data_IF_335532170905
#
_entry.id   IF_335532170905
#
_cell.length_a   1.000
_cell.length_b   1.000
_cell.length_c   1.000
_cell.angle_alpha   90.00
_cell.angle_beta   90.00
_cell.angle_gamma   90.00
#
_symmetry.space_group_name_H-M   'P 1'
#
loop_
_entity.id
_entity.type
_entity.pdbx_description
1 polymer ?
#
# COMPACT_ATOMS: atom_id res chain seq x y z
N UNK A 1 52.99 3.78 38.52
CA UNK A 1 52.19 3.31 38.24
C UNK A 1 51.04 3.97 37.24
N UNK A 2 50.82 3.73 36.24
CA UNK A 2 49.19 5.11 35.85
C UNK A 2 48.87 3.65 35.21
N UNK A 3 47.58 3.42 35.52
CA UNK A 3 46.20 2.93 35.08
C UNK A 3 44.94 3.38 34.63
N UNK A 4 45.33 2.87 33.47
CA UNK A 4 44.17 3.42 32.35
C UNK A 4 42.86 2.90 31.94
N UNK A 5 42.11 3.21 32.45
CA UNK A 5 40.40 2.69 32.78
C UNK A 5 40.29 3.04 31.20
N UNK A 6 39.98 1.89 29.89
CA UNK A 6 39.45 2.21 28.97
C UNK A 6 37.94 1.88 29.66
N UNK A 7 36.92 3.19 29.42
CA UNK A 7 35.34 2.48 29.09
C UNK A 7 35.13 2.32 27.89
N UNK A 8 34.38 0.79 28.26
CA UNK A 8 33.87 0.37 26.48
C UNK A 8 32.42 0.76 26.76
N UNK A 9 32.34 1.88 26.00
CA UNK A 9 30.61 2.42 26.27
C UNK A 9 29.89 1.21 25.30
N UNK A 10 29.35 0.22 25.86
CA UNK A 10 28.21 -0.56 24.98
C UNK A 10 26.84 0.07 24.02
N UNK A 11 27.29 0.42 22.98
CA UNK A 11 26.05 1.31 22.57
C UNK A 11 24.90 -0.11 22.15
N UNK A 12 23.33 0.15 23.08
CA UNK A 12 22.48 -0.65 22.64
C UNK A 12 21.75 0.08 21.37
N UNK A 13 22.24 -0.57 19.89
CA UNK A 13 20.99 -0.17 18.96
C UNK A 13 19.77 -0.91 19.19
N UNK A 14 18.89 0.51 19.77
CA UNK A 14 17.48 0.07 19.90
C UNK A 14 16.93 0.16 18.41
N UNK A 15 16.10 -1.18 18.31
CA UNK A 15 15.45 -1.45 16.82
C UNK A 15 14.59 -0.07 16.99
N UNK A 16 14.50 0.64 16.05
CA UNK A 16 13.52 1.61 15.22
C UNK A 16 12.47 1.03 14.50
N UNK A 17 11.47 1.09 14.81
CA UNK A 17 10.36 0.26 14.31
C UNK A 17 9.64 1.63 13.24
N UNK A 18 9.40 1.26 11.85
CA UNK A 18 8.68 2.15 11.46
C UNK A 18 7.25 2.78 11.48
N UNK A 19 7.02 4.02 11.71
CA UNK A 19 5.85 4.63 12.50
C UNK A 19 4.62 4.24 11.26
N UNK A 20 3.42 4.08 11.40
CA UNK A 20 2.37 4.02 10.80
C UNK A 20 1.40 5.34 11.30
N UNK A 21 1.55 5.71 9.85
CA UNK A 21 0.34 7.00 9.72
C UNK A 21 -0.85 6.67 9.02
N UNK A 22 -1.91 7.56 9.61
CA UNK A 22 -3.16 6.62 8.91
C UNK A 22 -3.68 8.49 8.80
N UNK A 23 -4.11 8.35 7.03
CA UNK A 23 -4.92 9.41 6.35
C UNK A 23 -6.29 9.01 6.18
N UNK A 24 -7.26 9.53 6.88
CA UNK A 24 -8.68 9.44 6.19
C UNK A 24 -8.68 9.85 4.90
N UNK A 25 -9.34 9.36 3.92
CA UNK A 25 -9.74 9.60 2.80
C UNK A 25 -11.49 9.92 2.72
N UNK A 26 -11.87 11.13 2.73
CA UNK A 26 -13.00 11.41 3.21
C UNK A 26 -13.31 11.18 4.92
N UNK A 27 -14.82 11.61 5.15
CA UNK A 27 -15.74 10.80 6.57
C UNK A 27 -16.69 10.53 6.54
N UNK A 28 -17.28 10.51 7.57
CA UNK A 28 -18.67 9.59 7.69
C UNK A 28 -19.62 9.88 6.65
N UNK A 29 -19.58 11.49 6.32
CA UNK A 29 -20.95 12.37 5.13
C UNK A 29 -20.33 12.51 3.76
N UNK A 30 -19.22 11.87 3.89
CA UNK A 30 -18.26 11.74 2.13
C UNK A 30 -17.60 13.02 1.94
N UNK A 31 -17.24 14.10 2.81
CA UNK A 31 -16.56 15.15 2.91
C UNK A 31 -15.25 14.95 1.34
N UNK A 32 -14.92 16.28 1.00
CA UNK A 32 -13.98 16.24 -0.08
C UNK A 32 -12.37 16.46 0.44
N UNK A 33 -12.17 16.04 1.28
CA UNK A 33 -10.84 16.53 2.54
C UNK A 33 -10.47 14.73 2.73
N UNK A 34 -8.63 14.61 2.96
CA UNK A 34 -7.77 14.26 3.47
C UNK A 34 -8.04 14.35 4.75
N UNK A 35 -7.46 13.68 5.77
CA UNK A 35 -7.71 14.07 7.51
C UNK A 35 -6.33 12.87 7.70
N UNK A 36 -5.17 13.20 8.26
CA UNK A 36 -4.84 15.47 8.50
C UNK A 36 -5.13 15.00 6.95
N UNK A 37 -4.35 16.84 6.54
CA UNK A 37 -4.20 16.46 5.14
C UNK A 37 -2.91 17.03 4.93
N UNK A 38 -2.22 17.26 5.90
CA UNK A 38 -1.11 17.49 5.65
C UNK A 38 -0.33 16.86 7.05
N UNK A 39 1.07 16.08 6.80
CA UNK A 39 1.78 15.05 7.98
C UNK A 39 3.15 14.86 7.65
N UNK A 40 3.83 14.77 8.76
CA UNK A 40 5.11 14.52 8.89
C UNK A 40 5.48 12.78 9.12
N UNK A 41 6.02 12.09 8.50
CA UNK A 41 6.64 11.03 8.39
C UNK A 41 8.39 10.98 8.24
N UNK A 42 9.05 9.82 8.65
CA UNK A 42 10.28 9.65 8.77
C UNK A 42 10.40 9.00 7.43
N UNK A 43 11.79 8.91 6.83
CA UNK A 43 11.83 7.44 5.56
C UNK A 43 11.94 6.14 6.50
N UNK A 44 11.08 5.14 5.53
CA UNK A 44 10.59 3.50 6.52
C UNK A 44 9.01 3.78 6.52
N UNK A 45 8.91 5.40 7.02
CA UNK A 45 7.48 4.92 7.63
C UNK A 45 5.94 4.75 6.19
N UNK A 46 5.37 4.29 7.11
CA UNK A 46 3.74 3.85 6.41
C UNK A 46 3.03 4.91 6.38
N UNK A 47 2.31 5.49 5.18
CA UNK A 47 1.01 6.15 5.05
C UNK A 47 -0.32 5.61 4.88
N UNK A 48 -0.66 4.84 5.71
CA UNK A 48 -2.15 4.39 5.31
C UNK A 48 -3.46 4.84 4.85
N UNK A 49 -3.74 5.38 3.89
CA UNK A 49 -5.11 5.63 3.20
C UNK A 49 -6.25 4.72 3.50
N UNK A 50 -7.12 4.99 4.77
CA UNK A 50 -8.57 4.70 4.52
C UNK A 50 -9.76 5.27 4.17
N UNK A 51 -10.78 4.48 3.50
CA UNK A 51 -11.72 5.14 2.47
C UNK A 51 -12.81 5.02 3.32
N UNK A 52 -13.61 6.90 3.49
CA UNK A 52 -14.61 6.41 3.88
C UNK A 52 -15.50 6.76 2.69
N UNK A 53 -16.88 6.84 3.07
CA UNK A 53 -18.03 6.86 2.20
C UNK A 53 -18.03 7.22 0.98
N UNK A 54 -18.65 7.49 -0.08
CA UNK A 54 -18.59 7.83 -1.56
C UNK A 54 -17.15 6.95 -2.24
N UNK A 55 -17.09 7.41 -3.57
CA UNK A 55 -16.02 6.80 -4.46
C UNK A 55 -14.84 7.94 -4.45
N UNK A 56 -13.62 7.69 -4.05
CA UNK A 56 -12.38 8.39 -3.66
C UNK A 56 -11.53 7.42 -3.99
N UNK A 57 -10.10 8.33 -4.64
CA UNK A 57 -8.81 8.19 -4.78
C UNK A 57 -7.65 8.61 -4.21
N UNK A 58 -6.74 8.29 -4.42
CA UNK A 58 -5.23 9.16 -4.31
C UNK A 58 -4.20 8.71 -4.77
N UNK A 59 -4.10 9.92 -5.80
CA UNK A 59 -2.64 9.85 -6.34
C UNK A 59 -1.64 10.78 -6.53
N UNK A 60 -0.68 10.51 -6.62
CA UNK A 60 0.36 11.53 -6.32
C UNK A 60 0.71 12.63 -7.56
N UNK A 61 0.65 14.00 -7.20
CA UNK A 61 1.05 15.52 -8.03
C UNK A 61 2.08 15.51 -7.92
N UNK A 62 3.17 16.46 -8.94
CA UNK A 62 3.62 17.38 -8.61
C UNK A 62 3.36 18.79 -8.36
N UNK A 63 3.75 19.34 -7.38
CA UNK A 63 3.48 20.76 -7.12
C UNK A 63 2.90 21.58 -7.72
N UNK A 64 3.54 21.59 -8.81
CA UNK A 64 3.62 22.29 -9.79
C UNK A 64 2.30 21.71 -11.00
N UNK A 65 1.77 20.97 -10.90
CA UNK A 65 0.61 19.88 -12.20
C UNK A 65 0.02 19.68 -10.84
N UNK A 66 -1.02 20.45 -9.44
CA UNK A 66 -2.03 19.69 -9.09
C UNK A 66 -2.99 19.28 -10.29
N UNK A 67 -3.52 18.02 -9.72
CA UNK A 67 -4.70 17.69 -10.60
C UNK A 67 -4.19 16.69 -11.62
N UNK A 68 -3.24 16.47 -11.47
CA UNK A 68 -2.44 15.61 -12.80
C UNK A 68 -1.17 14.55 -12.34
N UNK A 69 -1.79 13.58 -12.79
CA UNK A 69 -0.41 12.60 -12.41
C UNK A 69 1.15 12.41 -12.55
N UNK A 70 1.44 12.63 -11.39
CA UNK A 70 3.13 12.33 -11.26
C UNK A 70 3.60 11.35 -12.10
N UNK A 71 4.07 11.34 -13.01
CA UNK A 71 5.02 10.29 -13.70
C UNK A 71 5.48 9.37 -12.59
N UNK A 72 5.68 8.43 -12.58
CA UNK A 72 5.72 7.03 -11.68
C UNK A 72 5.25 7.43 -10.29
N UNK A 73 4.79 8.65 -9.80
CA UNK A 73 4.12 8.57 -9.20
C UNK A 73 3.31 7.15 -8.46
N UNK A 74 2.92 7.46 -7.31
CA UNK A 74 1.73 6.67 -6.88
C UNK A 74 0.20 6.59 -7.20
N UNK A 75 -0.13 5.36 -7.05
CA UNK A 75 -1.68 5.55 -7.57
C UNK A 75 -2.72 4.26 -7.25
N UNK A 76 -3.57 4.95 -6.20
CA UNK A 76 -4.37 4.20 -4.49
C UNK A 76 -5.68 3.41 -6.13
N UNK A 77 -6.06 3.70 -7.21
CA UNK A 77 -7.08 3.21 -7.95
C UNK A 77 -8.10 3.72 -6.94
N UNK A 78 -9.57 3.81 -7.46
CA UNK A 78 -10.65 3.98 -7.21
C UNK A 78 -11.47 2.85 -6.29
N UNK A 79 -11.57 3.10 -4.97
CA UNK A 79 -12.19 2.64 -3.79
C UNK A 79 -13.64 3.22 -3.21
N UNK A 80 -14.68 2.79 -4.19
CA UNK A 80 -15.76 2.73 -3.30
C UNK A 80 -16.35 2.23 -2.21
N UNK A 81 -17.31 3.02 -1.63
CA UNK A 81 -17.48 2.21 -0.60
C UNK A 81 -19.13 3.20 -0.16
N UNK A 82 -20.55 2.63 0.33
CA UNK A 82 -21.11 3.10 0.75
C UNK A 82 -21.34 3.13 2.24
N UNK A 83 -20.87 3.22 3.03
CA UNK A 83 -20.92 2.64 4.63
C UNK A 83 -20.29 3.85 5.62
N UNK A 84 -21.32 4.46 6.14
CA UNK A 84 -20.96 5.93 7.05
C UNK A 84 -20.45 5.19 8.74
N UNK A 85 -20.60 3.80 8.49
CA UNK A 85 -20.46 3.23 10.25
C UNK A 85 -18.47 2.53 9.73
N UNK A 86 -18.21 2.43 9.13
CA UNK A 86 -16.98 1.87 9.00
C UNK A 86 -16.20 2.37 7.47
N UNK A 87 -14.85 2.15 7.59
CA UNK A 87 -14.29 2.80 6.10
C UNK A 87 -14.19 1.16 5.48
N UNK A 88 -14.17 1.31 3.94
CA UNK A 88 -13.80 0.72 3.02
C UNK A 88 -12.93 -0.59 3.68
N UNK A 89 -13.17 -2.15 3.29
CA UNK A 89 -12.43 -3.35 3.44
C UNK A 89 -10.70 -2.89 2.31
N UNK A 90 -10.86 -1.97 1.69
CA UNK A 90 -9.56 -1.42 0.83
C UNK A 90 -8.93 -0.35 1.60
N UNK A 91 -7.72 -0.31 1.86
CA UNK A 91 -6.60 0.37 1.91
C UNK A 91 -5.53 0.57 0.77
N UNK A 92 -4.92 1.90 1.13
CA UNK A 92 -3.71 1.86 0.03
C UNK A 92 -2.39 2.55 0.93
N UNK A 93 -1.82 1.97 1.03
CA UNK A 93 -0.24 1.89 1.91
C UNK A 93 0.98 2.87 1.16
N UNK A 94 1.09 3.62 1.59
CA UNK A 94 2.93 4.56 0.69
C UNK A 94 3.62 3.85 1.91
N UNK A 95 5.01 3.68 1.94
CA UNK A 95 6.16 3.97 2.10
C UNK A 95 6.91 5.17 2.20
N UNK A 96 7.18 5.79 2.78
CA UNK A 96 7.87 6.56 3.00
C UNK A 96 9.52 6.61 2.54
N UNK A 97 9.67 6.75 0.97
CA UNK A 97 11.00 6.83 0.69
C UNK A 97 12.04 7.62 0.69
N UNK A 98 12.22 8.94 0.64
CA UNK A 98 12.73 10.09 1.00
C UNK A 98 12.00 11.14 1.59
N UNK A 99 12.56 11.35 3.21
CA UNK A 99 11.38 12.14 4.23
C UNK A 99 11.71 13.52 3.76
N UNK A 100 12.78 14.02 3.40
CA UNK A 100 13.43 14.88 2.43
C UNK A 100 12.16 16.09 1.31
N UNK A 101 12.06 15.05 0.76
CA UNK A 101 11.10 15.42 -0.65
C UNK A 101 9.69 15.35 -0.47
N UNK A 102 8.78 16.70 -0.90
CA UNK A 102 7.61 16.76 0.03
C UNK A 102 6.82 16.11 -0.91
N UNK A 103 5.83 15.08 -0.73
CA UNK A 103 4.80 14.17 -1.41
C UNK A 103 3.75 15.00 -1.53
N UNK A 104 2.95 15.63 -2.54
CA UNK A 104 1.85 16.25 -2.82
C UNK A 104 0.68 15.08 -3.82
N UNK A 105 -0.71 15.00 -2.98
CA UNK A 105 -1.41 14.19 -3.81
C UNK A 105 -2.82 14.38 -3.61
N UNK A 106 -3.74 13.53 -4.75
CA UNK A 106 -4.72 14.23 -4.89
C UNK A 106 -6.00 13.55 -4.93
N UNK A 107 -7.64 13.76 -4.93
CA UNK A 107 -8.40 13.06 -5.40
C UNK A 107 -8.98 12.99 -6.81
N UNK A 108 -8.55 11.95 -7.73
CA UNK A 108 -8.91 12.08 -9.33
C UNK A 108 -10.44 12.09 -9.83
N UNK A 109 -11.09 11.98 -8.53
CA UNK A 109 -12.71 11.47 -8.85
C UNK A 109 -13.24 13.16 -8.97
N UNK A 110 -14.10 13.14 -10.44
CA UNK A 110 -14.94 13.68 -10.94
C UNK A 110 -14.26 15.63 -10.82
N UNK A 111 -14.24 16.88 -10.05
CA UNK A 111 -13.72 17.86 -10.11
C UNK A 111 -13.43 17.79 -8.00
N UNK A 112 -13.32 16.65 -7.35
CA UNK A 112 -12.67 16.78 -6.18
C UNK A 112 -11.29 17.52 -5.99
N UNK A 113 -10.48 17.13 -6.40
CA UNK A 113 -9.39 17.74 -6.70
C UNK A 113 -9.21 19.51 -7.15
N UNK A 114 -10.30 20.02 -7.96
CA UNK A 114 -10.56 21.33 -7.95
C UNK A 114 -11.37 22.48 -6.73
N UNK A 115 -12.33 21.34 -6.05
CA UNK A 115 -12.81 21.39 -4.23
C UNK A 115 -12.07 21.33 -3.84
N UNK A 116 -10.79 21.32 -3.66
CA UNK A 116 -10.25 21.19 -2.43
C UNK A 116 -9.33 19.85 -1.92
N UNK A 117 -9.97 18.64 -2.85
CA UNK A 117 -9.46 17.61 -1.85
C UNK A 117 -7.83 16.78 -2.24
N UNK A 118 -7.18 18.00 -1.78
CA UNK A 118 -5.69 17.33 -1.99
C UNK A 118 -4.72 17.55 -0.51
N UNK A 119 -3.78 17.11 -0.85
CA UNK A 119 -2.86 17.03 0.80
C UNK A 119 -1.44 16.72 0.49
N UNK A 120 -0.49 16.79 1.48
CA UNK A 120 0.85 16.59 1.24
C UNK A 120 1.65 15.89 2.85
N UNK A 121 2.31 14.65 2.63
CA UNK A 121 3.35 14.40 3.29
C UNK A 121 4.97 15.43 3.24
N UNK A 122 5.14 15.35 4.36
CA UNK A 122 6.56 16.22 4.90
C UNK A 122 6.57 17.57 3.68
N UNK A 123 5.35 18.87 4.16
CA UNK A 123 5.58 19.50 3.61
C UNK A 123 7.03 20.56 3.78
N UNK A 124 7.22 21.39 2.95
CA UNK A 124 8.37 22.10 3.34
C UNK A 124 8.47 22.75 4.54
N UNK A 125 9.33 23.30 4.88
CA UNK A 125 9.40 23.99 6.41
C UNK A 125 9.31 25.32 6.26
N UNK A 126 9.38 25.55 5.07
CA UNK A 126 9.59 27.66 4.58
C UNK A 126 9.51 27.40 2.97
N UNK A 127 8.82 28.59 2.59
CA UNK A 127 9.32 29.00 1.15
C UNK A 127 7.46 28.90 0.73
N UNK A 128 7.34 29.31 -0.91
CA UNK A 128 5.95 29.29 -1.17
C UNK A 128 5.54 28.18 -1.38
N UNK A 129 5.84 26.59 -1.91
CA UNK A 129 5.49 25.65 -1.65
C UNK A 129 4.79 25.15 -0.74
N UNK A 130 3.44 25.58 -0.22
CA UNK A 130 2.58 25.47 0.80
C UNK A 130 1.54 24.64 0.71
N UNK A 131 0.65 23.82 1.32
CA UNK A 131 -0.38 22.89 1.26
C UNK A 131 -1.64 24.48 0.64
N UNK A 132 -1.78 25.44 1.22
CA UNK A 132 -2.60 26.71 0.61
C UNK A 132 -2.34 26.72 -0.74
N UNK A 133 -0.97 26.96 -1.14
CA UNK A 133 -0.66 27.39 -2.71
C UNK A 133 -1.14 26.06 -3.78
N UNK A 134 -0.80 24.90 -3.08
CA UNK A 134 -1.25 23.92 -4.23
C UNK A 134 -2.92 23.59 -4.13
N UNK A 135 -3.37 24.00 -3.01
CA UNK A 135 -5.01 24.02 -3.28
C UNK A 135 -5.32 25.24 -4.09
N UNK A 136 -5.29 26.26 -3.63
CA UNK A 136 -5.43 27.58 -4.95
C UNK A 136 -4.99 27.13 -6.22
N UNK A 137 -3.90 26.42 -6.58
CA UNK A 137 -3.93 25.81 -8.04
C UNK A 137 -4.40 24.60 -8.36
N UNK A 138 -4.76 23.86 -7.46
CA UNK A 138 -5.97 22.83 -7.56
C UNK A 138 -7.42 23.51 -8.03
N UNK A 139 -7.87 24.17 -7.34
CA UNK A 139 -9.19 24.88 -7.56
C UNK A 139 -8.77 25.91 -9.19
N UNK A 140 -8.06 26.20 -9.53
CA UNK A 140 -7.59 26.63 -11.55
C UNK A 140 -7.27 25.52 -11.88
N UNK A 141 -6.73 24.02 -11.85
CA UNK A 141 -6.76 23.56 -12.59
C UNK A 141 -7.93 22.81 -13.20
N UNK A 142 -7.93 23.10 -14.73
CA UNK A 142 -8.75 22.55 -16.06
C UNK A 142 -9.46 21.68 -16.06
N UNK A 143 -8.61 20.38 -15.57
CA UNK A 143 -9.04 19.14 -15.49
C UNK A 143 -8.35 18.02 -14.31
N UNK A 144 -8.92 17.21 -13.91
CA UNK A 144 -8.48 16.20 -12.93
C UNK A 144 -8.50 14.90 -13.49
N UNK A 145 -7.42 14.53 -13.51
CA UNK A 145 -6.54 13.37 -14.49
C UNK A 145 -6.24 11.87 -13.85
N UNK A 146 -6.85 11.10 -14.15
CA UNK A 146 -6.46 9.75 -13.18
C UNK A 146 -5.30 9.15 -13.80
N UNK A 147 -4.49 8.87 -12.93
CA UNK A 147 -3.16 7.58 -13.67
C UNK A 147 -4.11 6.46 -14.70
N UNK A 148 -3.42 6.19 -15.21
CA UNK A 148 -3.12 4.89 -16.51
C UNK A 148 -2.54 4.09 -15.82
N UNK A 149 -2.07 3.87 -15.20
CA UNK A 149 -1.20 3.07 -14.44
C UNK A 149 -2.37 2.00 -13.41
N UNK A 150 -2.00 0.71 -13.35
CA UNK A 150 -2.59 -0.12 -12.78
C UNK A 150 -3.03 0.40 -11.10
N UNK A 151 -3.91 -0.16 -10.44
CA UNK A 151 -4.02 0.72 -8.69
C UNK A 151 -3.59 -0.17 -8.10
N UNK A 152 -2.91 0.63 -7.39
CA UNK A 152 -2.18 0.13 -6.35
C UNK A 152 -0.25 0.09 -6.54
N UNK A 153 -0.36 0.91 -7.89
CA UNK A 153 1.04 1.38 -8.40
C UNK A 153 1.67 2.21 -7.54
N UNK A 154 3.18 2.02 -7.02
CA UNK A 154 3.78 3.20 -6.16
C UNK A 154 3.65 2.71 -4.81
N UNK A 155 2.59 1.91 -4.58
CA UNK A 155 2.12 1.61 -3.20
C UNK A 155 1.85 -0.13 -2.81
N UNK A 156 0.91 -0.06 -2.04
CA UNK A 156 0.49 -1.34 -1.46
C UNK A 156 -1.17 -1.31 -1.20
N UNK A 157 -2.30 -1.48 -2.91
CA UNK A 157 -3.21 -1.71 -2.17
C UNK A 157 -3.76 -3.05 -1.66
N UNK A 158 -4.62 -2.90 -0.38
CA UNK A 158 -4.56 -3.92 -0.07
C UNK A 158 -6.23 -4.51 0.92
N UNK A 159 -6.62 -5.74 0.37
CA UNK A 159 -7.39 -5.85 1.00
C UNK A 159 -7.75 -6.17 2.80
N UNK A 160 -8.53 -5.59 3.47
CA UNK A 160 -8.62 -6.53 5.01
C UNK A 160 -9.48 -7.11 4.96
N UNK A 161 -9.11 -8.70 5.22
CA UNK A 161 -10.22 -9.61 5.01
C UNK A 161 -10.09 -9.63 6.67
N UNK A 162 -11.49 -9.28 7.42
CA UNK A 162 -12.27 -9.58 8.62
C UNK A 162 -12.86 -10.92 7.87
N UNK A 163 -11.97 -11.89 8.14
CA UNK A 163 -12.94 -13.17 7.54
C UNK A 163 -14.15 -13.32 8.48
N UNK A 164 -14.79 -13.81 7.58
CA UNK A 164 -15.71 -14.81 7.52
C UNK A 164 -15.05 -16.10 6.81
N UNK A 165 -14.41 -16.67 7.14
CA UNK A 165 -14.10 -17.77 6.74
C UNK A 165 -14.68 -19.33 7.09
N UNK A 166 -15.87 -18.83 6.89
CA UNK A 166 -16.99 -20.15 6.93
C UNK A 166 -16.47 -21.31 5.83
N UNK A 167 -15.98 -22.51 6.58
CA UNK A 167 -16.18 -23.52 5.43
C UNK A 167 -14.56 -23.61 4.82
N UNK A 168 -13.04 -24.48 5.20
CA UNK A 168 -12.51 -24.79 4.72
C UNK A 168 -12.33 -26.03 5.45
N UNK A 169 -12.93 -27.77 5.16
CA UNK A 169 -12.25 -28.62 5.97
C UNK A 169 -10.78 -28.58 5.94
N UNK A 170 -10.02 -28.83 6.59
CA UNK A 170 -8.63 -29.68 7.03
C UNK A 170 -9.05 -30.78 7.06
N UNK A 171 -7.90 -31.10 6.04
CA UNK A 171 -7.50 -32.88 5.65
C UNK A 171 -7.06 -33.23 7.47
N UNK A 172 -7.77 -34.29 8.05
CA UNK A 172 -7.48 -35.13 8.97
C UNK A 172 -6.46 -36.08 8.58
N UNK A 173 -5.35 -36.36 9.46
CA UNK A 173 -4.53 -36.65 9.41
C UNK A 173 -4.44 -38.17 10.22
N UNK A 174 -5.00 -38.92 9.83
CA UNK A 174 -4.86 -40.46 10.28
C UNK A 174 -3.92 -41.64 9.59
N UNK A 175 -2.66 -41.76 10.25
CA UNK A 175 -2.28 -42.91 9.97
C UNK A 175 -2.56 -43.69 11.30
N UNK A 176 -2.67 -44.89 10.50
CA UNK A 176 -1.93 -46.32 10.80
C UNK A 176 -2.69 -47.77 10.11
N UNK A 177 -1.26 -48.19 9.17
CA UNK A 177 -1.01 -49.36 9.15
C UNK A 177 -2.22 -50.81 9.10
N UNK A 178 -1.96 -51.45 8.23
CA UNK A 178 -2.27 -53.07 7.95
C UNK A 178 -3.34 -53.62 7.82
N UNK A 179 -3.58 -54.17 6.17
CA UNK A 179 -3.57 -55.68 6.45
C UNK A 179 -2.99 -56.16 4.90
N UNK A 180 -2.27 -56.69 4.71
CA UNK A 180 -1.78 -57.94 3.50
C UNK A 180 -2.85 -58.57 2.98
N UNK A 181 -3.07 -58.85 1.83
CA UNK A 181 -2.68 -60.25 1.16
C UNK A 181 -2.78 -60.16 -0.42
N UNK A 182 -1.73 -60.32 -1.28
CA UNK A 182 -1.11 -61.52 -2.02
C UNK A 182 -2.02 -61.21 -3.46
N UNK A 183 -0.84 -61.46 -4.68
CA UNK A 183 0.15 -62.20 -4.84
C UNK A 183 0.75 -61.39 -6.15
N UNK A 184 2.24 -61.42 -5.74
CA UNK A 184 2.72 -61.06 -7.50
C UNK A 184 3.17 -62.35 -7.68
N UNK A 185 3.35 -61.74 -9.40
CA UNK A 185 3.68 -62.71 -10.20
C UNK A 185 4.66 -61.95 -10.86
N UNK A 186 6.14 -61.63 -10.72
CA UNK A 186 6.95 -61.09 -11.88
C UNK A 186 7.08 -62.13 -12.98
N UNK A 187 7.22 -61.98 -14.36
CA UNK A 187 8.50 -62.67 -14.71
C UNK A 187 9.09 -61.03 -15.94
N UNK A 188 10.23 -61.26 -15.27
CA UNK A 188 11.14 -60.57 -16.14
C UNK A 188 11.75 -61.54 -17.22
N UNK A 189 12.30 -60.78 -18.32
CA UNK A 189 12.96 -61.24 -19.36
C UNK A 189 13.68 -59.61 -19.51
N UNK A 190 14.76 -60.27 -20.14
CA UNK A 190 15.68 -59.21 -20.47
C UNK A 190 15.57 -59.01 -22.09
N UNK A 191 16.18 -57.27 -22.14
CA UNK A 191 16.09 -56.91 -23.71
C UNK A 191 16.48 -57.47 -24.76
N UNK A 192 16.31 -56.81 -26.04
CA UNK A 192 17.21 -56.65 -26.95
C UNK A 192 16.88 -55.76 -28.46
N UNK A 193 17.77 -54.71 -28.72
CA UNK A 193 18.21 -54.22 -30.17
C UNK A 193 17.22 -54.10 -31.52
N UNK A 194 17.26 -53.25 -31.87
CA UNK A 194 17.16 -52.51 -33.56
C UNK A 194 15.84 -51.92 -33.51
N UNK A 195 15.71 -50.93 -34.51
CA UNK A 195 16.47 -49.60 -35.72
C UNK A 195 15.35 -49.87 -36.18
N UNK A 196 15.47 -48.44 -37.60
CA UNK A 196 14.93 -48.08 -38.79
C UNK A 196 13.62 -47.37 -38.45
N UNK A 197 13.69 -46.46 -38.85
CA UNK A 197 12.78 -45.17 -40.12
C UNK A 197 11.56 -45.75 -40.03
N UNK A 198 10.40 -44.88 -39.80
CA UNK A 198 9.80 -43.75 -41.00
C UNK A 198 9.35 -42.42 -40.51
#
# INVERSE_FOLDING_TARGET
MLFSTIFAATALAGATFAAEHVVAVSNKTGSLVFKPESLKAAEGDMVTFKFWPKNHSVAQAAFDSPCQPMNNGFWSGFVPTTSTEAVANWTFTYEVKNASVPIWFYCTQGMHCQNGMVGVINPPKSGPKTLEAFKNASKEATSNVSPTATAGSGGKLTQNMTGSMAGMPSPAATGAASQLTGSVAFASLTGLLTYFLL
#
